data_IF_867332110959
#
_entry.id   IF_867332110959
#
_cell.length_a   1.000
_cell.length_b   1.000
_cell.length_c   1.000
_cell.angle_alpha   90.00
_cell.angle_beta   90.00
_cell.angle_gamma   90.00
#
_symmetry.space_group_name_H-M   'P 1'
#
loop_
_entity.id
_entity.type
_entity.pdbx_description
1 polymer ?
#
# COMPACT_ATOMS: atom_id res chain seq x y z
N UNK A 1 11.00 6.45 0.19
CA UNK A 1 11.24 6.19 -0.45
C UNK A 1 12.82 6.55 -1.50
N UNK A 2 12.73 7.87 -1.43
CA UNK A 2 14.44 8.68 -1.48
C UNK A 2 14.99 8.25 -0.78
N UNK A 3 15.08 7.90 0.56
CA UNK A 3 16.59 7.26 1.26
C UNK A 3 16.45 6.05 0.73
N UNK A 4 15.76 5.25 0.05
CA UNK A 4 16.45 3.73 -0.46
C UNK A 4 17.09 4.27 -2.31
N UNK A 5 17.31 5.20 -2.43
CA UNK A 5 17.72 6.12 -3.64
C UNK A 5 15.98 5.30 -4.83
N UNK A 6 15.03 5.30 -4.26
CA UNK A 6 13.98 5.05 -5.20
C UNK A 6 13.17 6.64 -5.32
N UNK A 7 13.38 7.18 -6.65
CA UNK A 7 12.92 7.77 -7.03
C UNK A 7 11.28 7.75 -7.00
N UNK A 8 10.17 8.43 -6.70
CA UNK A 8 8.53 8.32 -6.46
C UNK A 8 8.25 10.05 -7.23
N UNK A 9 6.92 9.67 -7.61
CA UNK A 9 6.41 10.52 -8.06
C UNK A 9 4.51 10.27 -7.84
N UNK A 10 3.40 11.38 -7.59
CA UNK A 10 2.44 11.29 -7.12
C UNK A 10 1.48 11.46 -8.44
N UNK A 11 0.82 10.15 -9.02
CA UNK A 11 0.23 10.75 -10.14
C UNK A 11 -1.08 10.83 -10.09
N UNK A 12 -1.62 11.77 -10.03
CA UNK A 12 -3.62 12.46 -10.41
C UNK A 12 -3.76 11.70 -11.19
N UNK A 13 -4.75 10.76 -10.54
CA UNK A 13 -5.97 9.81 -11.88
C UNK A 13 -7.17 10.55 -11.85
N UNK A 14 -7.81 11.50 -11.47
CA UNK A 14 -8.57 12.44 -12.22
C UNK A 14 -10.06 11.79 -11.09
N UNK A 15 -10.88 12.56 -11.32
CA UNK A 15 -12.37 11.89 -11.07
C UNK A 15 -13.11 10.44 -11.36
N UNK A 16 -13.35 9.83 -10.38
CA UNK A 16 -14.47 8.98 -10.71
C UNK A 16 -16.16 9.21 -10.18
N UNK A 17 -16.48 8.56 -11.15
CA UNK A 17 -18.00 8.94 -11.18
C UNK A 17 -18.94 7.30 -10.44
N UNK A 18 -19.49 7.43 -9.68
CA UNK A 18 -20.12 6.14 -8.76
C UNK A 18 -21.05 5.85 -9.25
N UNK A 19 -21.65 4.81 -8.63
CA UNK A 19 -23.32 4.64 -9.18
C UNK A 19 -23.90 5.46 -8.78
N UNK A 20 -23.61 6.33 -7.65
CA UNK A 20 -25.19 7.17 -7.14
C UNK A 20 -24.98 8.26 -7.96
N UNK A 21 -24.19 8.26 -8.87
CA UNK A 21 -24.00 9.73 -9.71
C UNK A 21 -23.13 10.91 -9.24
N UNK A 22 -22.44 10.03 -7.57
CA UNK A 22 -21.42 11.48 -7.37
C UNK A 22 -20.51 11.34 -7.54
N UNK A 23 -19.47 12.32 -7.70
CA UNK A 23 -18.18 12.42 -8.67
C UNK A 23 -17.32 12.76 -7.45
N UNK A 24 -16.23 11.52 -7.35
CA UNK A 24 -15.12 11.66 -6.57
C UNK A 24 -13.85 12.07 -6.99
N UNK A 25 -12.60 12.90 -6.32
CA UNK A 25 -11.45 12.91 -6.93
C UNK A 25 -10.78 11.87 -6.15
N UNK A 26 -10.19 10.83 -7.22
CA UNK A 26 -9.63 9.84 -6.89
C UNK A 26 -8.15 10.60 -6.05
N UNK A 27 -7.68 9.96 -4.85
CA UNK A 27 -6.07 9.83 -4.68
C UNK A 27 -5.18 9.89 -5.65
N UNK A 28 -3.68 9.85 -5.49
CA UNK A 28 -3.19 9.79 -6.22
C UNK A 28 -2.53 8.59 -6.70
N UNK A 29 -1.79 7.74 -7.42
CA UNK A 29 -0.92 6.65 -7.27
C UNK A 29 0.38 6.94 -6.97
N UNK A 30 1.17 6.62 -5.79
CA UNK A 30 2.30 6.66 -6.10
C UNK A 30 3.33 5.49 -6.75
N UNK A 31 3.68 6.42 -7.60
CA UNK A 31 4.89 5.35 -8.75
C UNK A 31 6.37 5.70 -8.35
N UNK A 32 7.22 4.54 -8.38
CA UNK A 32 8.25 4.77 -7.92
C UNK A 32 9.19 3.52 -8.62
N UNK A 33 10.67 3.54 -8.83
CA UNK A 33 11.43 2.82 -8.68
C UNK A 33 12.97 2.55 -8.90
N UNK A 34 13.86 1.87 -8.97
CA UNK A 34 15.07 1.61 -9.16
C UNK A 34 15.07 2.29 -10.63
N UNK A 35 17.10 2.73 -10.90
CA UNK A 35 17.06 2.80 -12.23
C UNK A 35 16.99 1.23 -12.54
N UNK A 36 16.36 1.44 -14.20
CA UNK A 36 16.40 0.44 -14.72
C UNK A 36 17.71 0.12 -15.72
N UNK A 37 18.19 -0.98 -15.48
CA UNK A 37 19.31 -2.09 -15.64
C UNK A 37 18.46 -2.93 -16.99
N UNK A 38 19.30 -2.46 -18.46
CA UNK A 38 18.94 -3.47 -19.47
C UNK A 38 18.52 -4.94 -19.24
N UNK A 39 19.85 -5.46 -18.92
CA UNK A 39 20.40 -7.08 -18.24
C UNK A 39 19.53 -7.80 -17.36
N UNK A 40 18.76 -6.74 -16.99
CA UNK A 40 17.75 -7.39 -15.73
C UNK A 40 16.10 -7.43 -15.43
N UNK A 41 15.36 -8.45 -15.31
CA UNK A 41 14.33 -8.58 -14.86
C UNK A 41 13.61 -7.65 -14.01
N UNK A 42 12.07 -7.29 -14.40
CA UNK A 42 11.46 -6.25 -13.56
C UNK A 42 10.69 -6.52 -12.60
N UNK A 43 10.39 -6.35 -11.01
CA UNK A 43 9.74 -6.67 -10.26
C UNK A 43 8.92 -5.34 -9.96
N UNK A 44 7.46 -6.12 -10.12
CA UNK A 44 6.42 -4.95 -9.87
C UNK A 44 6.38 -5.35 -8.10
N UNK A 45 6.07 -3.99 -7.50
CA UNK A 45 5.56 -4.81 -6.33
C UNK A 45 4.35 -3.28 -5.92
N UNK A 46 3.47 -3.92 -6.07
CA UNK A 46 1.98 -3.89 -5.41
C UNK A 46 1.61 -3.72 -4.31
N UNK A 47 0.92 -2.18 -3.84
CA UNK A 47 0.12 -2.25 -2.44
C UNK A 47 -0.33 -1.10 -2.43
N UNK A 48 -1.28 -0.82 -1.63
CA UNK A 48 -2.24 0.52 -0.90
C UNK A 48 -1.90 0.89 0.41
N UNK A 49 -1.81 2.20 0.51
CA UNK A 49 -2.09 3.09 1.66
C UNK A 49 -3.25 3.08 2.91
N UNK A 50 -4.41 3.09 1.66
CA UNK A 50 -6.13 2.96 2.64
C UNK A 50 -6.14 2.27 3.33
N UNK A 51 -6.72 2.17 4.62
CA UNK A 51 -7.05 1.42 5.59
C UNK A 51 -8.99 1.12 5.63
N UNK A 52 -9.17 0.13 5.94
CA UNK A 52 -10.54 0.22 5.87
C UNK A 52 -11.33 0.90 7.30
N UNK A 53 -12.26 1.08 7.14
CA UNK A 53 -13.16 1.63 8.79
C UNK A 53 -12.47 0.63 9.93
N UNK A 54 -12.10 1.58 11.42
CA UNK A 54 -12.03 0.27 12.21
C UNK A 54 -13.60 -0.11 13.06
N UNK A 55 -14.63 0.29 12.03
CA UNK A 55 -15.65 0.34 12.73
C UNK A 55 -16.45 0.24 14.17
N UNK A 56 -16.60 -0.34 15.39
CA UNK A 56 -16.89 0.12 16.65
C UNK A 56 -15.74 -0.49 17.54
N UNK A 57 -15.02 0.81 17.96
CA UNK A 57 -13.67 1.14 18.72
C UNK A 57 -13.94 0.10 20.29
N UNK A 58 -15.52 0.05 20.63
CA UNK A 58 -15.55 -1.01 21.29
C UNK A 58 -15.36 -2.39 21.49
N UNK A 59 -14.99 -2.92 19.90
CA UNK A 59 -14.79 -4.40 19.76
C UNK A 59 -13.21 -4.24 19.37
N UNK A 60 -12.29 -2.91 19.86
CA UNK A 60 -10.91 -3.16 19.99
C UNK A 60 -10.43 -3.21 21.41
N UNK A 61 -9.21 -4.37 21.93
CA UNK A 61 -8.77 -4.06 22.78
C UNK A 61 -7.64 -3.17 22.65
N UNK A 62 -7.05 -2.36 21.83
CA UNK A 62 -5.85 -1.34 21.91
C UNK A 62 -6.89 -0.24 20.72
N UNK A 63 -6.04 0.89 21.01
CA UNK A 63 -6.66 2.09 19.90
C UNK A 63 -6.45 1.54 18.53
N UNK A 64 -7.24 1.52 17.50
CA UNK A 64 -6.94 1.03 16.39
C UNK A 64 -5.95 1.69 15.51
N UNK A 65 -6.03 2.80 15.80
CA UNK A 65 -4.69 3.73 14.97
C UNK A 65 -3.62 3.94 15.28
N UNK A 66 -3.25 3.52 16.53
CA UNK A 66 -2.37 4.07 17.04
C UNK A 66 -1.64 2.44 17.34
N UNK A 67 -0.37 2.30 17.16
CA UNK A 67 0.30 0.55 16.65
C UNK A 67 0.46 0.60 18.12
N UNK A 68 0.24 -0.70 18.28
CA UNK A 68 0.31 -1.62 19.80
C UNK A 68 0.69 -3.11 19.54
N UNK A 69 1.85 -3.27 20.72
CA UNK A 69 2.70 -4.95 20.78
C UNK A 69 2.60 -5.02 21.41
N UNK A 70 1.95 -6.55 21.64
CA UNK A 70 1.17 -7.48 22.77
C UNK A 70 1.75 -8.71 22.39
N UNK A 71 2.48 -9.47 23.36
CA UNK A 71 2.82 -10.84 23.19
C UNK A 71 3.51 -10.95 21.86
N UNK A 72 4.58 -10.63 21.02
CA UNK A 72 5.13 -10.64 20.24
C UNK A 72 4.34 -10.01 18.63
N UNK A 73 2.91 -9.45 19.04
CA UNK A 73 2.20 -9.44 17.81
C UNK A 73 1.88 -7.78 18.00
N UNK A 74 1.86 -7.46 16.75
CA UNK A 74 1.81 -6.00 15.97
C UNK A 74 0.27 -5.83 16.03
N UNK A 75 -0.53 -5.01 16.91
CA UNK A 75 -1.75 -4.28 16.84
C UNK A 75 -2.13 -2.33 16.43
N UNK A 76 -2.84 -2.44 15.18
CA UNK A 76 -3.62 -1.68 14.54
C UNK A 76 -4.25 -2.34 13.24
N UNK A 77 -5.19 -1.08 13.19
CA UNK A 77 -6.07 -1.39 11.84
C UNK A 77 -4.44 -0.77 10.80
N UNK A 78 -4.58 -1.52 9.05
CA UNK A 78 -3.50 -1.17 8.09
C UNK A 78 -2.29 -2.41 8.69
N UNK A 79 -1.82 -2.62 9.82
CA UNK A 79 -0.88 -3.54 9.54
C UNK A 79 -0.27 -4.45 8.85
N UNK A 80 -1.42 -5.70 8.89
CA UNK A 80 -1.40 -6.46 7.81
C UNK A 80 -2.00 -6.11 6.38
N UNK A 81 -2.89 -5.43 6.40
CA UNK A 81 -3.62 -5.22 5.41
C UNK A 81 -3.40 -3.51 5.29
N UNK A 82 -2.60 -2.67 4.13
CA UNK A 82 -1.29 -3.44 3.72
C UNK A 82 -0.27 -3.03 4.27
N UNK A 83 -0.11 -2.04 4.66
CA UNK A 83 0.94 -1.04 5.17
C UNK A 83 2.25 -2.13 5.54
N UNK A 84 2.01 -3.46 6.50
CA UNK A 84 3.38 -3.72 7.21
C UNK A 84 4.20 -4.64 5.64
N UNK A 85 3.46 -4.94 4.76
CA UNK A 85 3.99 -5.64 3.72
C UNK A 85 4.90 -4.23 2.60
N UNK A 86 4.18 -3.41 2.71
CA UNK A 86 4.59 -2.29 1.84
C UNK A 86 6.01 -1.84 2.24
N UNK A 87 6.44 -1.98 3.90
CA UNK A 87 6.83 -1.87 4.69
C UNK A 87 8.53 -2.60 4.57
N UNK A 88 7.75 -4.04 4.67
CA UNK A 88 8.77 -5.08 3.98
C UNK A 88 9.59 -4.76 3.18
N UNK A 89 9.06 -4.53 1.97
CA UNK A 89 9.45 -4.82 0.55
C UNK A 89 10.23 -2.98 0.81
N UNK A 90 10.18 -1.88 1.40
CA UNK A 90 11.09 -0.69 1.33
C UNK A 90 12.21 -1.45 2.29
N UNK A 91 12.12 -1.96 3.48
CA UNK A 91 13.44 -2.26 4.55
C UNK A 91 14.11 -3.49 4.28
N UNK A 92 13.48 -4.46 3.05
CA UNK A 92 14.31 -5.74 2.71
C UNK A 92 15.56 -4.60 1.11
N UNK A 93 14.91 -3.78 0.25
CA UNK A 93 15.53 -2.60 -0.28
C UNK A 93 16.82 -1.98 0.46
N UNK A 94 15.99 -1.44 1.59
CA UNK A 94 17.26 -0.83 2.59
C UNK A 94 18.43 -1.30 2.82
N UNK A 95 17.93 -2.89 3.46
CA UNK A 95 18.87 -3.65 4.25
C UNK A 95 20.08 -4.11 2.88
N UNK A 96 19.42 -4.56 1.79
CA UNK A 96 20.32 -5.21 1.22
C UNK A 96 21.76 -4.07 0.58
N UNK A 97 20.80 -2.85 0.27
CA UNK A 97 21.58 -1.95 -0.24
C UNK A 97 23.09 -1.13 0.96
N UNK A 98 22.40 -1.34 2.28
CA UNK A 98 23.28 -0.70 3.13
C UNK A 98 24.34 -2.46 3.21
N UNK A 99 24.19 -3.10 3.03
CA UNK A 99 25.12 -4.39 2.59
C UNK A 99 25.52 -4.37 1.59
N UNK A 100 25.91 -4.11 1.16
CA UNK A 100 26.57 -3.45 -0.61
C UNK A 100 25.84 -4.73 -1.23
N UNK A 101 24.79 -4.86 -1.17
CA UNK A 101 24.46 -6.30 -2.54
C UNK A 101 23.44 -5.51 -3.23
N UNK A 102 24.54 -5.72 -4.40
CA UNK A 102 23.93 -5.37 -5.75
C UNK A 102 22.24 -5.92 -5.69
N UNK A 103 21.07 -5.36 -6.35
CA UNK A 103 20.07 -5.97 -6.67
C UNK A 103 19.61 -6.98 -7.58
N UNK A 104 19.00 -8.41 -7.63
CA UNK A 104 19.07 -8.84 -9.14
C UNK A 104 18.81 -8.86 -10.07
N UNK A 105 17.57 -7.93 -9.54
CA UNK A 105 16.76 -7.31 -10.83
C UNK A 105 16.17 -5.83 -10.44
N UNK A 106 15.47 -4.89 -11.52
CA UNK A 106 15.11 -3.88 -11.05
C UNK A 106 14.02 -3.55 -10.11
N UNK A 107 13.48 -2.62 -9.85
CA UNK A 107 12.04 -2.54 -8.64
C UNK A 107 11.18 -1.81 -9.14
N UNK A 108 9.93 -2.14 -9.58
CA UNK A 108 9.28 -0.92 -9.91
C UNK A 108 8.06 -1.15 -9.07
N UNK A 109 7.72 0.07 -8.06
CA UNK A 109 6.68 0.11 -7.15
C UNK A 109 5.36 0.97 -7.80
N UNK A 110 4.53 0.47 -7.41
CA UNK A 110 2.85 1.21 -7.59
C UNK A 110 2.62 1.07 -6.45
N UNK A 111 1.87 2.12 -5.85
CA UNK A 111 1.29 2.07 -4.01
C UNK A 111 0.18 3.08 -4.54
N UNK A 112 -1.05 2.61 -4.57
CA UNK A 112 -2.43 3.09 -4.45
C UNK A 112 -3.02 3.79 -3.32
N UNK A 113 -3.52 5.24 -3.49
CA UNK A 113 -3.47 6.12 -1.93
C UNK A 113 -5.25 5.59 -1.96
N UNK A 114 -6.09 4.91 -2.59
CA UNK A 114 -7.19 4.58 -2.33
C UNK A 114 -7.95 3.38 -2.86
N UNK A 115 -8.97 2.85 -1.74
CA UNK A 115 -10.51 2.07 -2.54
C UNK A 115 -10.26 1.24 -2.66
N UNK A 116 -9.19 0.46 -2.66
CA UNK A 116 -9.26 -1.11 -2.77
C UNK A 116 -9.96 -1.80 -1.21
N UNK A 117 -9.96 -1.26 -0.48
CA UNK A 117 -11.04 -1.55 0.51
C UNK A 117 -12.31 -1.55 1.15
N UNK A 118 -12.78 0.28 0.13
CA UNK A 118 -14.02 0.34 0.32
C UNK A 118 -14.43 -0.11 -0.88
N UNK A 119 -14.24 -0.22 -1.97
CA UNK A 119 -14.13 -1.14 -2.82
C UNK A 119 -15.01 -2.44 -2.73
N UNK A 120 -14.25 -2.96 -1.92
CA UNK A 120 -14.85 -4.40 -1.38
C UNK A 120 -15.50 -4.43 -0.60
N UNK A 121 -15.59 -3.67 0.12
CA UNK A 121 -16.70 -3.97 1.55
C UNK A 121 -18.29 -3.00 1.82
N UNK A 122 -18.52 -2.39 0.55
CA UNK A 122 -20.08 -2.01 0.15
C UNK A 122 -20.78 -2.69 0.20
N UNK A 123 -21.68 -3.47 2.02
CA UNK A 123 -22.47 -4.36 2.30
C UNK A 123 -23.56 -4.50 1.40
N UNK A 124 -23.84 -3.52 0.36
CA UNK A 124 -25.19 -3.01 0.16
C UNK A 124 -25.26 -3.55 -1.46
N UNK A 125 -23.99 -4.10 -1.77
CA UNK A 125 -23.94 -4.48 -3.36
C UNK A 125 -23.54 -6.02 -3.19
N UNK A 126 -23.68 -7.16 -3.52
CA UNK A 126 -23.02 -8.19 -3.59
C UNK A 126 -22.39 -8.56 -5.30
N UNK A 127 -22.24 -7.76 -5.95
CA UNK A 127 -20.87 -8.05 -6.92
C UNK A 127 -20.01 -7.12 -7.69
N UNK A 128 -18.91 -7.36 -6.29
CA UNK A 128 -17.33 -6.63 -6.45
C UNK A 128 -16.45 -7.96 -6.29
N UNK A 129 -15.99 -8.49 -7.37
CA UNK A 129 -14.99 -9.12 -7.40
C UNK A 129 -14.31 -10.24 -6.49
N UNK A 130 -14.73 -11.45 -7.48
CA UNK A 130 -13.89 -12.63 -7.65
C UNK A 130 -12.19 -11.99 -8.55
N UNK A 131 -11.24 -11.87 -7.42
CA UNK A 131 -9.99 -12.22 -8.44
C UNK A 131 -9.51 -13.85 -7.77
#
# INVERSE_FOLDING_TARGET
MESVGIKSEAIAIGMQEMLSGDRIDLPPIIVGGTRKLADKKTLLVYGYFDVQSAGDKANWRTDPFKLAEKDGRLYGRGVVDNKAAVMAWIAAIEILQKQNVELPLNVKQKLFISDFSTLITNRHNPYYLLI
#
